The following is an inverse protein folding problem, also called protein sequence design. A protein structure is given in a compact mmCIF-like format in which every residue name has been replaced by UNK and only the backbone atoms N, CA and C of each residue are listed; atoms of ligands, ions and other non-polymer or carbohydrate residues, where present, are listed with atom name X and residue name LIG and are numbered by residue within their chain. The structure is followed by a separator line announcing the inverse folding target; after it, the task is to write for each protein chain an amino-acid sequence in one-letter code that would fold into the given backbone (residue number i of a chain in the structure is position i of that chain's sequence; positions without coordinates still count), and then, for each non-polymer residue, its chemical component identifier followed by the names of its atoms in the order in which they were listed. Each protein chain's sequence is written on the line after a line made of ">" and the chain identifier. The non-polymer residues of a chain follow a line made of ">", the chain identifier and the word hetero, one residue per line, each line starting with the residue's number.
data_IF_955545152653
#
_entry.id   IF_955545152653
#
_cell.length_a   1.000
_cell.length_b   1.000
_cell.length_c   1.000
_cell.angle_alpha   90.00
_cell.angle_beta   90.00
_cell.angle_gamma   90.00
#
_symmetry.space_group_name_H-M   'P 1'
#
loop_
_entity.id
_entity.type
_entity.pdbx_description
1 polymer ?
#
# COMPACT_ATOMS: atom_id res chain seq x y z
N UNK A 1 -2.64 11.21 7.49
CA UNK A 1 -2.22 10.17 6.84
C UNK A 1 -0.52 9.87 7.19
N UNK A 2 -0.11 9.06 8.05
CA UNK A 2 1.34 8.90 8.22
C UNK A 2 2.03 8.66 6.78
N UNK A 3 2.70 9.71 6.51
CA UNK A 3 3.91 9.84 5.40
C UNK A 3 4.93 8.04 5.35
N UNK A 4 5.25 8.34 4.56
CA UNK A 4 6.32 7.22 4.51
C UNK A 4 7.45 7.48 5.29
N UNK A 5 7.82 8.56 5.60
CA UNK A 5 9.20 8.59 6.60
C UNK A 5 8.43 8.66 7.56
N UNK A 6 7.43 8.78 8.09
CA UNK A 6 6.97 8.45 9.82
C UNK A 6 7.08 7.44 9.89
N UNK A 7 6.06 6.52 9.06
CA UNK A 7 6.37 5.10 9.12
C UNK A 7 7.56 3.65 9.24
N UNK A 8 8.39 4.67 8.44
CA UNK A 8 9.89 4.82 8.57
C UNK A 8 10.50 4.71 10.00
N UNK A 9 10.07 5.96 10.73
CA UNK A 9 10.86 6.29 11.89
C UNK A 9 10.49 5.60 12.83
N UNK A 10 8.95 5.29 12.92
CA UNK A 10 8.30 4.43 13.95
C UNK A 10 8.53 3.25 14.05
N UNK A 11 8.92 2.18 12.76
CA UNK A 11 9.60 1.44 12.63
C UNK A 11 10.90 1.27 13.03
N UNK A 12 11.96 1.97 13.53
CA UNK A 12 12.93 1.66 13.42
C UNK A 12 12.90 1.94 15.06
N UNK A 13 11.59 2.94 15.66
CA UNK A 13 11.78 3.14 17.10
C UNK A 13 11.22 1.24 17.90
N UNK A 14 10.08 0.74 17.19
CA UNK A 14 9.71 -0.18 17.28
C UNK A 14 10.15 -1.66 17.54
N UNK A 15 11.36 -1.58 16.55
CA UNK A 15 12.77 -2.55 16.28
C UNK A 15 13.71 -2.18 17.54
N UNK A 16 13.87 -1.30 17.52
CA UNK A 16 15.13 -0.87 19.06
C UNK A 16 14.25 -1.58 20.34
N UNK A 17 13.02 -1.11 20.74
CA UNK A 17 11.95 -1.54 22.15
C UNK A 17 11.83 -3.06 21.89
N UNK A 18 11.47 -3.42 20.88
CA UNK A 18 11.03 -5.04 20.53
C UNK A 18 12.13 -6.11 20.25
N UNK A 19 13.39 -5.51 19.58
CA UNK A 19 14.79 -6.83 19.94
C UNK A 19 15.56 -6.30 20.96
N UNK A 20 15.27 -5.28 21.60
CA UNK A 20 16.07 -5.10 22.85
C UNK A 20 15.84 -6.54 23.86
N UNK A 21 14.60 -7.06 24.34
CA UNK A 21 14.56 -8.18 25.45
C UNK A 21 15.70 -9.05 24.99
N UNK A 22 15.28 -9.84 23.77
CA UNK A 22 15.88 -10.77 23.18
C UNK A 22 17.35 -10.84 22.97
N UNK A 23 18.11 -9.46 22.92
CA UNK A 23 19.30 -9.52 23.00
C UNK A 23 19.90 -9.15 24.40
N UNK A 24 19.08 -8.87 25.16
CA UNK A 24 19.59 -8.99 26.77
C UNK A 24 19.77 -10.02 27.41
N UNK A 25 18.33 -10.93 26.69
CA UNK A 25 18.38 -12.17 27.33
C UNK A 25 19.66 -13.28 26.92
N UNK A 26 19.59 -13.31 25.42
CA UNK A 26 20.75 -14.39 24.86
C UNK A 26 21.73 -13.68 25.13
N UNK A 27 22.46 -12.58 24.95
CA UNK A 27 23.66 -12.15 25.42
C UNK A 27 23.89 -12.58 26.89
N UNK A 28 23.13 -12.16 27.83
CA UNK A 28 23.22 -12.81 29.23
C UNK A 28 23.42 -14.36 29.56
N UNK A 29 22.50 -15.22 28.70
CA UNK A 29 22.95 -16.45 28.38
C UNK A 29 24.29 -16.71 28.23
N UNK A 30 24.75 -16.16 27.52
CA UNK A 30 25.86 -16.63 26.81
C UNK A 30 27.14 -16.39 27.46
N UNK A 31 27.29 -14.82 27.92
CA UNK A 31 28.31 -14.44 28.34
C UNK A 31 28.34 -13.14 29.92
N UNK A 32 26.90 -14.03 30.63
CA UNK A 32 26.94 -13.59 31.99
C UNK A 32 26.91 -11.93 32.05
N UNK A 33 27.84 -12.00 33.19
CA UNK A 33 27.85 -10.70 33.85
C UNK A 33 29.08 -9.35 32.50
N UNK A 34 29.58 -10.31 31.95
CA UNK A 34 30.44 -9.56 30.66
C UNK A 34 29.70 -9.18 29.46
N UNK A 35 28.13 -9.68 29.58
CA UNK A 35 27.46 -9.35 28.04
C UNK A 35 27.29 -8.00 27.54
N UNK A 36 27.25 -7.12 28.35
CA UNK A 36 27.48 -5.67 28.21
C UNK A 36 29.01 -5.44 27.04
N UNK A 37 30.04 -6.01 28.10
CA UNK A 37 31.02 -5.86 27.46
C UNK A 37 31.41 -5.79 25.91
N UNK A 38 30.55 -6.92 25.92
CA UNK A 38 31.00 -7.87 24.45
C UNK A 38 30.01 -7.17 23.62
N UNK A 39 28.63 -7.12 23.68
CA UNK A 39 28.13 -5.98 23.15
C UNK A 39 28.39 -4.88 23.05
N UNK A 40 29.20 -3.73 23.77
CA UNK A 40 30.11 -2.86 23.19
C UNK A 40 31.04 -3.07 22.34
N UNK A 41 31.74 -4.34 21.97
CA UNK A 41 32.43 -4.22 21.30
C UNK A 41 31.82 -4.52 19.32
N UNK A 42 30.59 -4.61 19.64
CA UNK A 42 30.24 -4.50 18.24
C UNK A 42 30.21 -3.23 17.58
N UNK A 43 30.00 -1.92 18.35
CA UNK A 43 30.29 -0.45 18.09
C UNK A 43 31.81 0.01 17.25
N UNK A 44 33.15 -0.84 17.95
CA UNK A 44 33.98 -0.17 17.60
C UNK A 44 34.85 0.52 16.55
N UNK A 45 34.12 -0.66 15.49
CA UNK A 45 34.23 0.13 14.32
C UNK A 45 33.09 0.98 13.00
N UNK A 46 31.95 1.40 14.16
CA UNK A 46 30.55 1.47 13.56
C UNK A 46 30.78 3.68 13.27
N UNK A 47 30.76 3.90 12.12
CA UNK A 47 30.99 5.68 12.00
C UNK A 47 29.62 6.13 12.39
N UNK A 48 28.76 5.24 12.90
CA UNK A 48 27.50 6.21 13.11
C UNK A 48 27.25 5.92 14.44
N UNK A 49 28.00 5.60 15.41
CA UNK A 49 28.12 5.92 16.93
C UNK A 49 28.95 6.59 17.32
N UNK A 50 28.23 7.83 17.46
CA UNK A 50 28.74 8.84 18.44
C UNK A 50 28.26 8.02 20.16
N UNK A 51 28.80 7.44 20.32
CA UNK A 51 28.49 7.19 21.92
C UNK A 51 28.71 8.31 22.32
N UNK A 52 27.39 8.48 23.38
CA UNK A 52 27.53 9.24 24.73
C UNK A 52 28.17 8.76 25.29
N UNK A 53 29.05 9.69 25.65
CA UNK A 53 30.69 9.62 26.78
C UNK A 53 29.63 8.86 28.01
N UNK A 54 29.95 7.40 27.95
CA UNK A 54 29.72 6.86 29.17
C UNK A 54 29.03 5.43 29.03
N UNK A 55 28.43 4.95 30.46
CA UNK A 55 28.52 3.34 30.48
C UNK A 55 27.44 2.33 29.91
N UNK A 56 26.40 3.86 29.41
CA UNK A 56 25.03 2.97 28.91
C UNK A 56 24.79 2.56 27.18
N UNK A 57 24.48 1.54 26.73
CA UNK A 57 24.06 1.96 24.97
C UNK A 57 22.55 1.86 25.00
N UNK A 58 22.69 2.69 24.13
CA UNK A 58 21.19 3.27 23.30
C UNK A 58 20.94 2.44 22.48
N UNK A 59 19.66 1.75 22.98
CA UNK A 59 19.04 0.53 22.36
C UNK A 59 18.09 1.48 21.47
N UNK A 60 18.85 1.74 20.07
CA UNK A 60 17.54 1.87 18.61
C UNK A 60 17.78 1.15 18.13
N UNK A 61 17.08 0.87 16.58
CA UNK A 61 17.15 0.03 15.98
C UNK A 61 18.57 0.10 15.16
N UNK A 62 19.38 0.82 14.75
CA UNK A 62 20.80 1.06 14.65
C UNK A 62 21.67 -0.47 15.91
N UNK A 63 21.97 0.45 16.94
CA UNK A 63 22.59 -0.78 18.06
C UNK A 63 21.86 -2.39 18.31
N UNK A 64 20.74 -2.59 17.75
CA UNK A 64 19.90 -3.71 17.99
C UNK A 64 20.30 -4.70 16.76
N UNK A 65 20.78 -4.00 15.55
CA UNK A 65 20.33 -4.58 14.44
C UNK A 65 22.24 -4.84 14.06
N UNK A 66 23.09 -4.05 14.66
CA UNK A 66 24.44 -4.11 14.29
C UNK A 66 24.95 -5.52 15.86
N UNK A 67 24.62 -5.56 17.05
CA UNK A 67 24.88 -6.28 18.19
C UNK A 67 24.08 -7.99 17.15
N UNK A 68 23.00 -7.99 16.78
CA UNK A 68 22.27 -8.93 16.34
C UNK A 68 23.05 -9.81 15.16
N UNK A 69 23.92 -8.96 14.41
CA UNK A 69 24.26 -9.39 12.85
C UNK A 69 26.03 -9.99 13.31
N UNK A 70 26.36 -9.00 14.56
CA UNK A 70 27.91 -9.44 14.66
C UNK A 70 28.20 -10.67 15.60
N UNK A 71 27.15 -11.44 17.13
CA UNK A 71 27.13 -12.27 17.74
C UNK A 71 26.04 -13.08 17.10
N UNK A 72 25.64 -13.06 15.58
CA UNK A 72 25.09 -14.13 15.54
C UNK A 72 25.00 -15.53 15.27
N UNK A 73 26.40 -16.11 14.92
CA UNK A 73 27.50 -17.08 14.74
C UNK A 73 27.36 -17.89 16.11
N UNK A 74 27.78 -16.62 17.25
CA UNK A 74 27.94 -16.79 18.65
C UNK A 74 27.30 -17.32 19.70
N UNK A 75 25.67 -15.92 19.28
CA UNK A 75 24.80 -16.01 20.29
C UNK A 75 22.79 -16.41 20.17
N UNK A 76 23.48 -16.21 18.78
CA UNK A 76 22.15 -16.13 17.90
C UNK A 76 21.20 -17.21 16.80
N UNK A 77 22.28 -17.94 16.67
CA UNK A 77 22.01 -18.68 15.73
C UNK A 77 21.78 -20.17 16.30
N UNK A 78 21.48 -20.62 17.59
CA UNK A 78 20.20 -21.23 18.09
C UNK A 78 18.68 -21.02 17.78
N UNK A 79 18.83 -20.07 18.36
CA UNK A 79 17.52 -19.17 18.29
C UNK A 79 16.83 -18.49 17.16
N UNK A 80 17.44 -17.98 16.57
CA UNK A 80 17.01 -17.52 14.96
C UNK A 80 17.56 -17.86 13.62
N UNK A 81 17.17 -18.68 12.71
CA UNK A 81 17.29 -19.22 11.61
C UNK A 81 18.14 -18.59 10.40
N UNK A 82 18.04 -18.84 9.21
CA UNK A 82 19.04 -18.10 8.77
C UNK A 82 18.59 -17.16 8.03
N UNK A 83 17.10 -17.01 8.10
CA UNK A 83 15.97 -16.50 7.16
C UNK A 83 16.08 -14.92 7.97
N UNK A 84 16.04 -15.30 9.23
CA UNK A 84 16.18 -13.75 10.54
C UNK A 84 17.34 -13.04 9.81
N UNK A 85 18.86 -13.49 9.53
CA UNK A 85 19.88 -13.52 9.47
C UNK A 85 19.52 -12.16 8.30
N UNK A 86 18.99 -12.72 7.37
CA UNK A 86 18.69 -12.11 5.95
C UNK A 86 17.65 -10.86 6.38
N UNK A 87 16.99 -11.16 7.32
CA UNK A 87 16.03 -9.65 7.57
C UNK A 87 17.05 -8.86 7.82
N UNK A 88 17.36 -8.92 9.61
CA UNK A 88 18.38 -8.24 9.93
C UNK A 88 19.53 -7.55 9.16
N UNK A 89 20.06 -8.28 7.69
CA UNK A 89 21.48 -7.73 6.97
C UNK A 89 20.56 -6.72 6.10
N UNK A 90 18.82 -6.97 5.89
CA UNK A 90 18.23 -5.75 4.60
C UNK A 90 17.80 -4.69 5.84
N UNK A 91 17.41 -4.91 7.16
CA UNK A 91 16.88 -3.70 7.61
C UNK A 91 18.21 -3.06 7.79
N UNK A 92 19.55 -3.48 8.06
CA UNK A 92 20.52 -2.93 8.35
C UNK A 92 20.68 -1.86 7.27
N UNK A 93 20.96 -2.34 5.89
CA UNK A 93 20.70 -1.31 4.77
C UNK A 93 19.68 -0.52 4.46
N UNK A 94 18.53 -0.44 4.70
CA UNK A 94 17.39 0.47 4.79
C UNK A 94 17.82 1.25 5.90
N UNK A 95 17.81 1.32 7.31
CA UNK A 95 18.44 1.86 8.31
C UNK A 95 19.52 2.67 8.29
N UNK A 96 20.44 2.08 6.72
CA UNK A 96 21.36 2.79 6.21
C UNK A 96 21.52 4.19 5.39
N UNK A 97 20.24 3.63 4.48
CA UNK A 97 20.06 4.45 3.41
C UNK A 97 19.10 5.56 4.20
N UNK A 98 17.78 5.39 5.27
CA UNK A 98 17.96 6.45 6.06
C UNK A 98 18.29 7.09 6.63
N UNK A 99 19.64 7.18 7.23
CA UNK A 99 20.36 8.05 7.86
C UNK A 99 21.09 8.46 6.93
N UNK A 100 21.00 8.36 5.57
CA UNK A 100 21.81 8.97 4.65
C UNK A 100 20.71 9.94 3.72
N UNK A 101 19.86 9.93 4.17
CA UNK A 101 18.06 10.66 3.32
C UNK A 101 18.14 10.61 2.25
N UNK A 102 18.49 9.21 1.67
CA UNK A 102 18.32 8.37 0.47
C UNK A 102 16.74 8.18 0.22
N UNK A 103 16.62 8.70 -0.82
CA UNK A 103 14.81 8.47 -1.62
C UNK A 103 14.34 6.90 -1.14
N UNK A 104 13.55 6.48 -0.48
CA UNK A 104 13.07 5.31 -0.14
C UNK A 104 11.74 5.47 -0.66
N UNK A 105 11.26 4.63 -1.68
CA UNK A 105 10.34 3.82 -2.08
C UNK A 105 8.61 3.73 -1.35
N UNK A 106 7.28 4.11 -1.71
CA UNK A 106 6.36 3.42 -1.00
C UNK A 106 6.69 1.57 -1.02
N UNK A 107 6.76 0.99 -2.25
CA UNK A 107 7.17 -0.29 -1.90
C UNK A 107 8.27 -0.52 -0.95
N UNK A 108 9.32 0.13 -0.89
CA UNK A 108 10.53 -0.46 -0.16
C UNK A 108 10.00 0.21 1.28
N UNK A 109 9.24 1.23 1.83
CA UNK A 109 8.74 1.21 3.08
C UNK A 109 8.04 -0.28 3.29
N UNK A 110 6.84 -0.65 2.47
CA UNK A 110 5.70 -1.81 2.87
C UNK A 110 6.74 -3.11 2.93
N UNK A 111 7.96 -2.79 2.08
CA UNK A 111 8.89 -4.21 2.36
C UNK A 111 9.26 -3.98 3.63
N UNK A 112 9.91 -2.53 3.88
CA UNK A 112 10.39 -2.41 5.52
C UNK A 112 9.48 -2.83 6.83
N UNK A 113 8.18 -2.83 6.41
CA UNK A 113 7.40 -2.96 7.63
C UNK A 113 7.26 -4.16 7.56
N UNK A 114 6.91 -5.29 6.65
CA UNK A 114 6.91 -6.80 6.80
C UNK A 114 8.19 -7.01 6.84
N UNK A 115 9.22 -6.74 6.63
CA UNK A 115 10.36 -7.85 7.20
C UNK A 115 10.68 -7.22 8.56
N UNK A 116 10.61 -5.76 8.67
CA UNK A 116 10.89 -5.94 10.33
C UNK A 116 9.29 -6.88 11.12
N UNK A 117 8.40 -6.71 10.63
CA UNK A 117 7.52 -7.64 11.29
C UNK A 117 7.51 -8.82 11.81
N UNK A 118 8.15 -9.63 10.43
CA UNK A 118 8.80 -11.01 10.78
C UNK A 118 9.77 -10.97 11.56
N UNK A 119 10.66 -10.59 11.60
CA UNK A 119 11.99 -10.35 12.20
C UNK A 119 11.72 -10.38 13.46
N UNK A 120 10.44 -9.47 14.18
CA UNK A 120 9.94 -9.34 15.68
C UNK A 120 9.18 -10.57 16.05
N UNK A 121 8.53 -10.98 15.27
CA UNK A 121 7.81 -12.16 15.37
C UNK A 121 8.63 -13.22 16.03
N UNK A 122 9.70 -13.90 15.03
CA UNK A 122 10.72 -14.41 15.00
C UNK A 122 11.63 -14.17 16.83
N UNK A 123 11.79 -12.94 17.02
CA UNK A 123 12.29 -13.02 17.95
C UNK A 123 11.34 -12.89 19.37
N UNK A 124 9.87 -13.30 18.91
CA UNK A 124 8.83 -13.28 20.65
C UNK A 124 8.21 -12.28 21.11
N UNK A 125 8.56 -10.83 19.88
CA UNK A 125 7.94 -9.68 20.15
C UNK A 125 7.18 -9.02 19.44
N UNK A 126 5.43 -10.15 19.62
CA UNK A 126 4.51 -10.29 19.16
C UNK A 126 3.89 -8.74 19.27
N UNK A 127 3.93 -8.17 19.90
CA UNK A 127 2.61 -6.99 20.20
C UNK A 127 3.79 -6.06 18.92
N UNK A 128 4.71 -5.96 18.95
CA UNK A 128 5.72 -4.80 18.38
C UNK A 128 5.32 -5.13 16.85
N UNK A 129 5.61 -6.60 16.88
CA UNK A 129 5.42 -7.30 15.27
C UNK A 129 3.79 -6.68 15.01
N UNK A 130 3.16 -6.91 15.90
CA UNK A 130 1.13 -7.10 15.21
C UNK A 130 1.10 -5.03 15.16
N UNK A 131 1.79 -4.46 16.11
CA UNK A 131 1.65 -3.13 15.28
C UNK A 131 2.40 -2.42 14.28
N UNK A 132 3.43 -3.13 13.59
CA UNK A 132 4.34 -2.82 12.09
C UNK A 132 3.22 -3.35 11.66
N UNK A 133 2.39 -4.89 11.43
CA UNK A 133 1.42 -5.48 10.63
C UNK A 133 0.38 -4.41 10.38
N UNK A 134 -0.14 -4.15 11.53
CA UNK A 134 -0.98 -3.01 11.21
C UNK A 134 -0.63 -1.86 10.40
N UNK A 135 0.57 -0.99 10.51
CA UNK A 135 0.84 -0.06 9.23
C UNK A 135 1.12 -0.52 8.27
N UNK A 136 1.43 -1.67 8.18
CA UNK A 136 1.76 -2.36 6.84
C UNK A 136 0.48 -2.02 5.80
N UNK A 137 -0.75 -2.72 6.53
CA UNK A 137 -2.28 -3.22 6.14
C UNK A 137 -2.66 -1.81 5.74
N UNK A 138 -2.62 -0.67 6.64
CA UNK A 138 -3.13 0.59 6.58
C UNK A 138 -2.28 1.15 5.19
N UNK A 139 -1.21 1.23 5.28
CA UNK A 139 -0.52 1.42 4.08
C UNK A 139 -0.67 0.44 2.91
N UNK A 140 -0.75 -0.53 2.44
CA UNK A 140 -1.49 -1.16 1.35
C UNK A 140 -3.04 -1.02 1.26
N UNK A 141 -4.30 -0.48 2.31
CA UNK A 141 -4.93 -0.19 2.03
C UNK A 141 -4.80 1.07 1.21
N UNK A 142 -4.06 1.86 1.46
CA UNK A 142 -3.85 3.67 1.40
C UNK A 142 -3.77 3.32 -0.24
N UNK A 143 -2.37 2.45 -0.87
CA UNK A 143 -2.15 2.33 -2.10
C UNK A 143 -3.27 1.11 -2.89
N UNK A 144 -3.99 0.71 -2.49
CA UNK A 144 -5.42 -0.05 -3.01
C UNK A 144 -6.82 1.30 -3.39
N UNK A 145 -6.82 2.31 -2.40
CA UNK A 145 -7.28 3.05 -2.68
C UNK A 145 -7.28 4.15 -3.50
N UNK A 146 -5.60 4.47 -3.69
CA UNK A 146 -5.40 5.50 -4.54
C UNK A 146 -5.22 4.48 -5.84
N UNK A 147 -5.03 3.53 -6.24
CA UNK A 147 -4.82 2.86 -7.68
C UNK A 147 -6.46 2.54 -8.06
N UNK A 148 -7.42 2.32 -7.01
CA UNK A 148 -9.05 2.34 -7.47
C UNK A 148 -9.34 4.13 -7.89
N UNK A 149 -8.81 5.06 -7.31
CA UNK A 149 -9.23 6.49 -7.59
C UNK A 149 -8.42 6.93 -9.33
N UNK A 150 -7.61 6.04 -9.65
CA UNK A 150 -6.51 5.99 -10.92
C UNK A 150 -8.14 6.15 -11.82
N UNK A 151 -8.12 4.44 -11.60
CA UNK A 151 -8.76 3.86 -12.40
C UNK A 151 -10.03 4.56 -12.74
N UNK A 152 -11.22 4.96 -11.44
CA UNK A 152 -12.35 5.82 -11.59
C UNK A 152 -12.00 6.77 -12.64
N UNK A 153 -11.13 7.69 -12.18
CA UNK A 153 -10.87 8.82 -12.66
C UNK A 153 -10.49 8.88 -14.13
N UNK A 154 -10.14 7.56 -15.09
CA UNK A 154 -10.04 6.91 -16.39
C UNK A 154 -10.91 7.99 -17.17
N UNK A 155 -10.51 8.63 -18.61
CA UNK A 155 -11.02 9.43 -19.22
C UNK A 155 -12.05 8.45 -20.24
N UNK A 156 -11.97 7.22 -20.50
CA UNK A 156 -12.12 5.92 -20.80
C UNK A 156 -13.78 5.69 -20.03
N UNK A 157 -13.83 5.34 -19.10
CA UNK A 157 -14.68 5.58 -17.87
C UNK A 157 -15.73 6.58 -17.98
N UNK A 158 -15.44 7.48 -18.11
CA UNK A 158 -16.05 9.03 -18.27
C UNK A 158 -16.61 9.19 -19.42
N UNK A 159 -15.84 8.65 -20.66
CA UNK A 159 -16.24 8.38 -22.29
C UNK A 159 -17.81 7.16 -22.07
N UNK A 160 -17.44 6.01 -21.46
CA UNK A 160 -18.82 5.26 -21.21
C UNK A 160 -20.00 6.10 -20.32
N UNK A 161 -19.62 6.41 -19.25
CA UNK A 161 -20.71 6.90 -17.76
C UNK A 161 -21.17 7.89 -19.27
N UNK A 162 -20.72 8.79 -19.88
CA UNK A 162 -20.92 10.15 -20.89
C UNK A 162 -22.16 9.29 -22.05
N UNK A 163 -21.59 8.02 -22.87
CA UNK A 163 -22.25 7.71 -23.87
C UNK A 163 -23.56 7.14 -23.21
N UNK A 164 -24.06 6.26 -21.92
CA UNK A 164 -24.61 5.25 -20.96
C UNK A 164 -25.60 6.27 -20.97
N UNK A 165 -25.33 7.66 -20.95
CA UNK A 165 -26.22 8.57 -20.20
C UNK A 165 -27.05 9.65 -21.29
N UNK A 166 -26.09 9.79 -22.63
CA UNK A 166 -26.78 10.22 -23.99
C UNK A 166 -27.52 8.80 -24.32
N UNK A 167 -27.58 7.91 -24.43
CA UNK A 167 -28.18 6.87 -24.81
C UNK A 167 -29.63 6.84 -23.74
N UNK A 168 -29.57 7.22 -22.55
CA UNK A 168 -30.95 7.40 -22.08
C UNK A 168 -31.82 8.59 -22.54
N UNK A 169 -30.97 9.56 -22.70
CA UNK A 169 -31.31 10.88 -23.26
C UNK A 169 -32.45 10.65 -24.63
N UNK A 170 -31.54 9.96 -25.71
CA UNK A 170 -32.04 9.90 -27.02
C UNK A 170 -33.36 8.90 -27.20
N UNK A 171 -33.28 8.45 -26.37
CA UNK A 171 -34.30 6.91 -26.11
C UNK A 171 -35.49 7.59 -25.10
N UNK A 172 -35.01 8.29 -24.24
CA UNK A 172 -36.65 9.34 -24.28
C UNK A 172 -37.27 10.46 -25.14
N UNK A 173 -36.47 11.18 -25.79
CA UNK A 173 -36.76 12.06 -26.67
C UNK A 173 -37.59 10.68 -27.96
N UNK A 174 -36.95 10.06 -28.31
CA UNK A 174 -37.75 8.99 -29.30
C UNK A 174 -38.70 8.32 -28.40
N UNK A 175 -38.95 8.16 -27.56
CA UNK A 175 -40.13 7.25 -26.72
C UNK A 175 -41.43 8.39 -27.04
N UNK A 176 -40.92 9.65 -26.48
CA UNK A 176 -42.16 10.92 -26.54
C UNK A 176 -42.64 11.49 -27.49
N UNK A 177 -41.33 11.47 -28.73
CA UNK A 177 -41.72 11.79 -30.53
C UNK A 177 -42.69 10.76 -30.78
N UNK A 178 -43.30 9.77 -30.40
CA UNK A 178 -43.80 8.52 -30.37
C UNK A 178 -45.32 8.47 -30.04
N UNK A 179 -44.95 8.87 -28.65
CA UNK A 179 -46.27 9.12 -27.70
C UNK A 179 -46.92 10.23 -28.54
N UNK A 180 -46.37 11.64 -29.07
CA UNK A 180 -47.03 12.49 -29.54
C UNK A 180 -47.37 12.37 -30.78
N UNK A 181 -46.67 11.65 -31.55
CA UNK A 181 -47.42 11.22 -33.09
C UNK A 181 -48.30 10.04 -33.19
N UNK A 182 -48.45 9.25 -32.26
CA UNK A 182 -49.21 8.25 -31.89
C UNK A 182 -51.16 8.92 -30.97
N UNK A 183 -50.39 9.21 -30.68
CA UNK A 183 -51.80 10.01 -28.96
C UNK A 183 -52.02 11.42 -29.21
N UNK A 184 -51.41 12.28 -29.93
CA UNK A 184 -51.85 13.27 -30.25
C UNK A 184 -51.11 14.41 -28.82
N UNK A 185 -51.66 15.64 -28.89
CA UNK A 185 -51.13 16.83 -27.78
C UNK A 185 -52.56 16.62 -26.78
N UNK A 186 -53.19 15.72 -25.91
CA UNK A 186 -54.68 15.54 -25.42
C UNK A 186 -53.31 15.59 -23.81
N UNK A 187 -54.15 16.25 -22.93
CA UNK A 187 -53.64 16.13 -21.65
C UNK A 187 -52.85 14.48 -20.89
N UNK A 188 -53.19 13.53 -21.52
CA UNK A 188 -53.13 12.05 -20.63
C UNK A 188 -51.51 12.69 -21.26
N UNK A 189 -51.89 12.26 -22.61
CA UNK A 189 -50.30 11.97 -23.59
C UNK A 189 -49.10 13.31 -23.07
N UNK A 190 -49.86 14.46 -22.60
CA UNK A 190 -48.57 15.05 -22.02
C UNK A 190 -47.89 14.66 -20.80
N UNK A 191 -49.21 13.73 -19.82
CA UNK A 191 -48.83 13.65 -18.45
C UNK A 191 -48.34 12.87 -18.63
N UNK A 192 -48.16 11.83 -19.31
CA UNK A 192 -47.60 9.90 -19.47
C UNK A 192 -46.33 10.53 -20.04
N UNK A 193 -45.78 11.79 -21.25
CA UNK A 193 -44.97 11.91 -21.40
C UNK A 193 -43.52 12.90 -20.66
N UNK A 194 -44.29 13.65 -19.79
CA UNK A 194 -43.50 14.46 -19.01
C UNK A 194 -43.04 13.57 -17.56
N UNK A 195 -43.06 11.99 -17.30
CA UNK A 195 -43.21 11.07 -16.65
C UNK A 195 -42.01 10.39 -17.15
N UNK A 196 -42.52 9.93 -18.61
CA UNK A 196 -41.21 9.33 -19.19
C UNK A 196 -40.28 10.26 -19.27
N UNK A 197 -40.18 11.42 -18.92
CA UNK A 197 -38.66 12.32 -20.11
C UNK A 197 -38.31 12.73 -18.31
N UNK A 198 -39.10 12.80 -17.00
CA UNK A 198 -38.73 13.09 -15.95
C UNK A 198 -37.87 11.35 -15.00
N UNK A 199 -38.30 10.16 -15.80
CA UNK A 199 -37.90 8.81 -15.71
C UNK A 199 -36.16 8.72 -16.20
N UNK A 200 -36.16 8.93 -17.94
CA UNK A 200 -34.88 8.65 -18.06
C UNK A 200 -33.88 10.16 -18.20
N UNK A 201 -34.30 10.71 -18.07
CA UNK A 201 -33.30 12.24 -16.71
C UNK A 201 -32.74 11.84 -15.71
N UNK A 202 -33.74 10.91 -14.71
CA UNK A 202 -33.26 10.77 -13.41
C UNK A 202 -32.51 9.26 -13.47
N UNK A 203 -32.00 8.62 -14.56
CA UNK A 203 -31.50 7.19 -15.55
C UNK A 203 -30.27 7.99 -15.50
N UNK A 204 -30.22 9.03 -16.35
CA UNK A 204 -29.34 9.54 -17.42
C UNK A 204 -28.22 10.32 -16.23
N UNK A 205 -29.27 11.03 -15.18
CA UNK A 205 -28.68 11.58 -13.94
C UNK A 205 -27.62 10.84 -12.67
N UNK A 206 -28.35 9.76 -12.22
CA UNK A 206 -28.14 8.34 -11.98
C UNK A 206 -26.67 7.81 -12.63
N UNK A 207 -26.53 7.50 -13.89
CA UNK A 207 -25.73 7.01 -14.47
C UNK A 207 -24.22 8.18 -14.69
N UNK A 208 -24.19 9.33 -14.73
CA UNK A 208 -24.02 10.48 -15.04
C UNK A 208 -22.76 10.53 -13.42
N UNK A 209 -23.65 10.48 -12.22
CA UNK A 209 -23.39 10.63 -11.13
C UNK A 209 -22.57 9.72 -10.62
N UNK A 210 -23.07 8.48 -10.91
CA UNK A 210 -22.77 7.08 -10.13
C UNK A 210 -21.36 6.76 -10.94
N UNK A 211 -19.79 6.71 -10.12
CA UNK A 211 -18.83 5.66 -10.77
C UNK A 211 -19.14 4.37 -10.49
N UNK A 212 -18.59 3.63 -12.28
CA UNK A 212 -18.78 2.37 -11.85
C UNK A 212 -17.38 1.92 -11.21
N UNK A 213 -18.02 0.67 -10.47
CA UNK A 213 -17.03 -0.08 -9.79
C UNK A 213 -15.73 -0.90 -10.49
N UNK A 214 -14.80 -0.67 -10.52
CA UNK A 214 -13.93 -1.21 -11.73
C UNK A 214 -14.08 -2.48 -11.99
N UNK A 215 -14.48 -3.29 -13.07
CA UNK A 215 -14.23 -4.79 -13.21
C UNK A 215 -13.19 -5.28 -13.58
N UNK A 216 -12.81 -6.16 -12.94
CA UNK A 216 -11.46 -6.76 -12.38
C UNK A 216 -11.48 -7.60 -13.50
N UNK A 217 -10.56 -8.61 -14.43
CA UNK A 217 -10.74 -9.43 -15.15
C UNK A 217 -11.00 -9.19 -16.86
N UNK A 218 -11.48 -10.31 -16.96
CA UNK A 218 -11.58 -10.14 -18.56
C UNK A 218 -12.61 -9.80 -19.27
N UNK A 219 -12.41 -8.81 -19.98
CA UNK A 219 -13.43 -7.44 -20.32
C UNK A 219 -13.47 -7.68 -21.59
N UNK A 220 -14.22 -6.88 -22.41
CA UNK A 220 -13.76 -6.22 -24.12
C UNK A 220 -13.81 -5.05 -24.20
N UNK A 221 -12.80 -4.83 -25.10
CA UNK A 221 -12.40 -3.26 -25.33
C UNK A 221 -13.43 -2.97 -26.27
N UNK A 222 -14.18 -1.83 -25.78
CA UNK A 222 -15.07 -1.66 -26.86
C UNK A 222 -14.97 -0.84 -27.68
N UNK A 223 -13.63 0.12 -28.08
CA UNK A 223 -12.93 0.05 -29.32
C UNK A 223 -12.71 -0.68 -30.46
N UNK A 224 -12.14 -1.79 -29.84
CA UNK A 224 -12.07 -3.22 -30.87
C UNK A 224 -12.68 -4.08 -30.69
N UNK A 225 -13.18 -4.53 -29.32
CA UNK A 225 -14.13 -6.20 -29.37
C UNK A 225 -13.07 -7.17 -28.99
N UNK A 226 -11.48 -6.56 -28.99
CA UNK A 226 -11.04 -8.06 -28.45
C UNK A 226 -11.04 -7.88 -26.13
N UNK A 227 -10.99 -9.41 -25.99
CA UNK A 227 -11.07 -9.33 -24.65
C UNK A 227 -9.11 -8.48 -24.36
N UNK A 228 -9.89 -8.02 -22.83
CA UNK A 228 -8.18 -7.16 -22.00
C UNK A 228 -8.52 -8.07 -20.88
N UNK A 229 -7.50 -7.98 -20.40
CA UNK A 229 -7.55 -8.16 -19.23
C UNK A 229 -6.92 -6.98 -18.07
N UNK A 230 -6.37 -6.40 -18.57
CA UNK A 230 -5.72 -4.90 -18.21
C UNK A 230 -6.83 -3.74 -18.33
N UNK A 231 -6.18 -2.72 -18.14
CA UNK A 231 -7.67 -1.01 -18.23
C UNK A 231 -7.04 -0.69 -19.92
N UNK A 232 -5.60 -0.18 -20.16
CA UNK A 232 -5.52 -0.06 -21.24
C UNK A 232 -5.16 -1.46 -22.44
N UNK A 233 -6.13 -1.01 -23.78
CA UNK A 233 -5.93 -1.73 -24.75
C UNK A 233 -4.70 -2.07 -25.24
N UNK A 234 -3.78 -2.82 -25.31
CA UNK A 234 -2.56 -3.01 -25.69
C UNK A 234 -3.08 -2.98 -27.71
N UNK A 235 -3.73 -3.20 -27.96
CA UNK A 235 -4.20 -3.21 -29.87
C UNK A 235 -4.93 -2.02 -30.23
N UNK A 236 -5.15 -1.10 -29.69
CA UNK A 236 -5.41 0.03 -29.75
C UNK A 236 -4.47 1.36 -29.20
N UNK A 237 -3.65 1.21 -28.93
CA UNK A 237 -2.20 1.85 -28.81
C UNK A 237 -1.17 1.89 -29.83
N UNK A 238 -1.49 0.90 -30.81
CA UNK A 238 -0.02 0.50 -31.80
C UNK A 238 -0.09 1.40 -32.86
N UNK A 239 -0.77 2.78 -32.76
CA UNK A 239 -0.67 4.07 -33.94
C UNK A 239 -0.11 4.98 -33.24
N UNK A 240 0.64 4.99 -32.28
CA UNK A 240 1.72 6.06 -31.21
C UNK A 240 3.03 5.20 -32.06
N UNK A 241 4.11 6.13 -33.19
CA UNK A 241 5.19 6.04 -33.71
C UNK A 241 6.04 6.20 -32.28
N UNK A 242 7.49 5.21 -32.13
CA UNK A 242 8.49 5.17 -31.11
C UNK A 242 8.93 6.34 -30.67
#
# INVERSE_FOLDING_TARGET
>A
MAGDNERIKLTLEVLGTGLYPIIEQEMKAVYQDDWIARAKESFRNSPLTSQPEGEAIRWDAHSTLLILWDHWNSVFRNRLTPLERSYVGELREFRNRWAHQSQISTDDTLRILDTAARLLSAAGSTQEARQLQRERDQLLHQILQYQEQIVIDSDDQRRERMRDAIIFLVCAVAIDLVVFFSFGTGGLAILFAVFVACVFVFLAYQRWVTPDRPTYGAHECTNCGKIIYGEACPYCNEDLPA
#
